data_IF_201914573730
#
_entry.id   IF_201914573730
#
_cell.length_a   1.000
_cell.length_b   1.000
_cell.length_c   1.000
_cell.angle_alpha   90.00
_cell.angle_beta   90.00
_cell.angle_gamma   90.00
#
_symmetry.space_group_name_H-M   'P 1'
#
loop_
_entity.id
_entity.type
_entity.pdbx_description
1 polymer ?
#
# COMPACT_ATOMS: atom_id res chain seq x y z
N UNK A 1 16.37 -29.04 -1.84
CA UNK A 1 14.85 -28.92 -3.18
C UNK A 1 14.51 -27.59 -2.95
N UNK A 2 14.27 -26.98 -4.10
CA UNK A 2 13.37 -25.92 -4.23
C UNK A 2 11.88 -25.90 -4.20
N UNK A 3 11.62 -25.70 -2.96
CA UNK A 3 10.35 -25.10 -3.06
C UNK A 3 9.64 -23.79 -3.60
N UNK A 4 7.97 -23.96 -4.17
CA UNK A 4 7.89 -23.24 -4.70
C UNK A 4 7.37 -21.77 -3.74
N UNK A 5 7.52 -20.72 -3.79
CA UNK A 5 7.39 -19.62 -3.09
C UNK A 5 5.72 -19.99 -2.38
N UNK A 6 5.94 -19.63 -1.13
CA UNK A 6 4.80 -20.50 -0.43
C UNK A 6 3.83 -19.05 -0.46
N UNK A 7 2.65 -19.10 -1.34
CA UNK A 7 2.07 -17.91 -1.34
C UNK A 7 0.91 -16.98 -0.32
N UNK A 8 0.80 -17.70 0.30
CA UNK A 8 1.32 -17.65 2.06
C UNK A 8 2.20 -16.23 2.46
N UNK A 9 3.27 -16.68 1.91
CA UNK A 9 4.69 -15.83 2.97
C UNK A 9 4.70 -14.91 2.26
N UNK A 10 4.24 -15.21 0.65
CA UNK A 10 4.22 -13.42 -0.35
C UNK A 10 3.21 -12.97 0.16
N UNK A 11 2.01 -13.16 0.31
CA UNK A 11 0.85 -12.69 0.97
C UNK A 11 1.19 -11.70 2.10
N UNK A 12 1.60 -12.20 3.21
CA UNK A 12 2.05 -11.66 4.14
C UNK A 12 3.49 -10.94 4.30
N UNK A 13 4.20 -11.05 3.45
CA UNK A 13 5.36 -10.38 3.10
C UNK A 13 4.79 -8.55 2.32
N UNK A 14 3.85 -8.67 1.75
CA UNK A 14 2.97 -7.72 0.79
C UNK A 14 2.56 -7.10 2.38
N UNK A 15 1.57 -7.37 2.92
CA UNK A 15 0.92 -6.75 3.76
C UNK A 15 1.80 -5.75 4.79
N UNK A 16 3.01 -6.28 5.34
CA UNK A 16 3.79 -6.22 6.14
C UNK A 16 4.56 -4.43 5.46
N UNK A 17 4.72 -5.31 4.19
CA UNK A 17 5.37 -4.04 2.90
C UNK A 17 4.79 -2.57 3.38
N UNK A 18 3.46 -3.23 3.08
CA UNK A 18 2.24 -2.08 3.04
C UNK A 18 2.24 -1.39 4.35
N UNK A 19 1.65 -1.77 5.61
CA UNK A 19 2.52 -1.07 6.78
C UNK A 19 3.58 -0.34 7.05
N UNK A 20 4.58 -0.84 6.54
CA UNK A 20 5.85 -0.18 6.53
C UNK A 20 6.16 0.93 5.83
N UNK A 21 5.45 1.05 4.83
CA UNK A 21 5.29 2.09 4.20
C UNK A 21 4.13 3.29 4.39
N UNK A 22 2.97 3.13 4.93
CA UNK A 22 2.09 3.36 5.75
C UNK A 22 2.49 4.14 6.83
N UNK A 23 3.68 3.49 7.93
CA UNK A 23 4.50 4.19 8.53
C UNK A 23 4.93 5.65 8.57
N UNK A 24 6.30 4.61 7.45
CA UNK A 24 7.59 5.23 7.15
C UNK A 24 7.47 6.30 5.84
N UNK A 25 6.38 6.08 4.95
CA UNK A 25 6.55 6.68 3.65
C UNK A 25 7.30 5.69 2.45
N UNK A 26 6.94 5.71 1.29
CA UNK A 26 7.47 5.18 0.48
C UNK A 26 9.10 5.77 0.00
N UNK A 27 9.64 7.28 0.14
CA UNK A 27 10.51 7.86 0.37
C UNK A 27 11.84 6.85 -0.51
N UNK A 28 13.10 7.11 -0.37
CA UNK A 28 13.99 6.50 -0.59
C UNK A 28 13.98 4.72 -0.50
N UNK A 29 12.92 3.94 -1.02
CA UNK A 29 12.08 2.80 -0.50
C UNK A 29 13.91 1.81 -0.57
N UNK A 30 14.62 1.89 0.20
CA UNK A 30 15.40 0.57 0.52
C UNK A 30 14.85 -0.60 0.59
N UNK A 31 15.64 -1.59 0.14
CA UNK A 31 15.28 -3.08 0.24
C UNK A 31 15.83 -3.11 1.40
N UNK A 32 16.95 -2.86 1.49
CA UNK A 32 17.90 -3.50 3.41
C UNK A 32 16.74 -2.85 4.77
N UNK A 33 16.64 -1.41 5.05
CA UNK A 33 15.50 -1.50 5.83
C UNK A 33 14.18 -2.05 5.57
N UNK A 34 13.90 -2.16 4.86
CA UNK A 34 12.75 -2.59 4.17
C UNK A 34 12.74 -4.06 5.01
N UNK A 35 13.91 -4.81 4.68
CA UNK A 35 13.68 -6.05 4.43
C UNK A 35 14.07 -6.84 6.11
N UNK A 36 14.43 -5.80 7.09
CA UNK A 36 14.86 -5.92 8.53
C UNK A 36 13.51 -5.98 9.06
N UNK A 37 12.93 -4.46 8.20
CA UNK A 37 11.75 -4.73 9.26
C UNK A 37 10.72 -5.61 9.09
N UNK A 38 10.74 -6.52 7.82
CA UNK A 38 10.62 -7.42 7.88
C UNK A 38 11.02 -9.39 8.44
N UNK A 39 12.04 -8.74 8.82
CA UNK A 39 12.67 -9.92 9.53
C UNK A 39 13.03 -11.01 8.50
N UNK A 40 13.30 -10.41 7.29
CA UNK A 40 13.91 -10.96 6.23
C UNK A 40 15.15 -10.34 5.75
N UNK A 41 15.66 -10.71 4.07
CA UNK A 41 16.83 -9.94 3.49
C UNK A 41 16.12 -9.55 2.08
N UNK A 42 17.20 -8.72 1.33
CA UNK A 42 16.57 -8.28 0.34
C UNK A 42 16.38 -9.29 -0.86
N UNK A 43 17.73 -10.18 -0.96
CA UNK A 43 17.31 -11.01 -1.25
C UNK A 43 15.96 -11.99 -1.39
N UNK A 44 15.69 -12.91 -0.47
CA UNK A 44 14.33 -12.86 -0.51
C UNK A 44 12.96 -12.13 -0.45
N UNK A 45 12.86 -10.83 -1.00
CA UNK A 45 12.58 -9.95 -1.05
C UNK A 45 12.14 -9.62 -2.79
N UNK A 46 13.22 -10.06 -3.07
CA UNK A 46 13.70 -9.93 -4.81
C UNK A 46 13.30 -11.17 -5.14
N UNK A 47 13.12 -12.16 -4.26
CA UNK A 47 12.85 -13.93 -4.94
C UNK A 47 11.38 -13.90 -4.90
N UNK A 48 10.79 -13.25 -3.94
CA UNK A 48 9.09 -13.35 -4.02
C UNK A 48 8.13 -12.53 -5.14
N UNK A 49 8.93 -10.82 -5.29
CA UNK A 49 9.02 -10.11 -5.73
C UNK A 49 8.96 -10.10 -7.19
N UNK A 50 9.89 -10.59 -7.71
CA UNK A 50 10.78 -10.76 -9.25
C UNK A 50 12.02 -9.44 -9.20
N UNK A 51 11.38 -8.16 -8.58
CA UNK A 51 12.24 -7.06 -8.58
C UNK A 51 11.85 -6.12 -7.83
N UNK A 52 12.68 -4.97 -7.55
CA UNK A 52 12.39 -3.63 -6.88
C UNK A 52 10.76 -3.29 -7.41
N UNK A 53 11.26 -3.15 -8.35
CA UNK A 53 9.85 -2.79 -9.50
C UNK A 53 8.73 -3.65 -8.86
N UNK A 54 8.50 -4.77 -9.21
CA UNK A 54 7.77 -5.68 -8.93
C UNK A 54 7.37 -5.53 -7.18
N UNK A 55 8.28 -5.24 -6.45
CA UNK A 55 7.46 -5.35 -5.47
C UNK A 55 7.08 -3.77 -5.09
N UNK A 56 7.98 -2.44 -5.44
CA UNK A 56 6.93 -1.75 -5.70
C UNK A 56 5.77 -1.37 -5.64
N UNK A 57 5.48 -2.21 -7.06
CA UNK A 57 3.90 -2.61 -7.79
C UNK A 57 2.91 -2.97 -6.92
N UNK A 58 3.30 -4.35 -6.01
CA UNK A 58 2.80 -5.00 -5.25
C UNK A 58 2.20 -4.13 -4.10
N UNK A 59 3.05 -3.63 -3.55
CA UNK A 59 2.71 -2.17 -2.49
C UNK A 59 1.87 -1.14 -2.82
N UNK A 60 1.58 -0.39 -3.92
CA UNK A 60 1.07 0.49 -4.06
C UNK A 60 -0.39 -0.59 -4.92
N UNK A 61 -0.63 -1.83 -5.33
CA UNK A 61 -1.70 -2.52 -5.02
C UNK A 61 -2.16 -2.95 -4.16
N UNK A 62 -1.67 -3.09 -3.11
CA UNK A 62 -2.23 -3.11 -1.50
C UNK A 62 -2.42 -1.85 -0.94
N UNK A 63 -1.90 -0.99 -1.13
CA UNK A 63 -2.46 0.01 -0.68
C UNK A 63 -3.93 0.61 -1.35
N UNK A 64 -4.26 0.40 -2.71
CA UNK A 64 -5.08 0.93 -3.53
C UNK A 64 -6.41 -0.39 -2.96
N UNK A 65 -5.85 -1.44 -2.64
CA UNK A 65 -6.91 -2.69 -2.14
C UNK A 65 -7.42 -2.16 -0.67
N UNK A 66 -6.48 -1.73 0.05
CA UNK A 66 -6.75 -0.95 1.56
C UNK A 66 -7.76 0.41 1.69
N UNK A 67 -7.45 0.73 0.32
CA UNK A 67 -8.11 1.95 0.57
C UNK A 67 -9.90 1.87 -0.04
N UNK A 68 -9.90 1.13 -1.34
CA UNK A 68 -11.22 0.37 -1.42
C UNK A 68 -11.61 -0.09 -1.21
N UNK A 69 -11.03 -0.92 0.07
CA UNK A 69 -12.05 -1.67 1.29
C UNK A 69 -12.60 -0.43 2.17
N UNK A 70 -11.88 0.08 2.67
CA UNK A 70 -12.01 1.18 3.56
C UNK A 70 -13.87 1.91 3.27
N UNK A 71 -12.96 2.40 2.11
CA UNK A 71 -14.20 3.24 1.15
C UNK A 71 -15.80 2.46 1.31
N UNK A 72 -15.33 0.91 0.43
CA UNK A 72 -16.70 0.31 0.88
C UNK A 72 -17.13 -0.29 1.89
N UNK A 73 -16.18 -0.66 2.76
CA UNK A 73 -16.78 -0.60 4.57
C UNK A 73 -17.86 0.65 5.18
N UNK A 74 -16.97 2.00 4.41
CA UNK A 74 -17.84 3.26 5.05
C UNK A 74 -19.03 3.24 4.30
N UNK A 75 -19.64 3.26 2.64
CA UNK A 75 -20.44 2.85 1.92
C UNK A 75 -21.50 2.40 2.34
N UNK A 76 -21.27 1.10 2.84
CA UNK A 76 -22.08 0.23 3.54
C UNK A 76 -22.49 0.28 4.89
N UNK A 77 -21.76 1.30 5.69
CA UNK A 77 -21.99 1.32 6.86
C UNK A 77 -23.12 2.06 7.33
N UNK A 78 -23.87 2.66 6.43
CA UNK A 78 -25.06 3.98 6.61
C UNK A 78 -24.99 5.37 7.12
N UNK A 79 -23.24 5.20 7.02
CA UNK A 79 -22.87 6.75 7.56
C UNK A 79 -23.11 7.65 6.27
N UNK A 80 -22.93 7.52 4.61
CA UNK A 80 -22.68 7.86 3.89
C UNK A 80 -23.05 9.80 3.74
N UNK A 81 -22.32 10.67 3.63
CA UNK A 81 -22.93 11.67 3.29
C UNK A 81 -23.75 12.22 2.30
N UNK A 82 -24.75 12.90 2.44
CA UNK A 82 -26.12 12.83 2.43
C UNK A 82 -25.76 13.93 0.87
N UNK A 83 -24.88 14.98 1.08
CA UNK A 83 -24.46 16.25 0.42
C UNK A 83 -23.17 15.79 -0.12
N UNK A 84 -23.07 17.20 -1.48
CA UNK A 84 -21.50 16.78 -1.50
C UNK A 84 -20.65 17.71 -0.61
N UNK A 85 -21.01 19.05 -0.70
CA UNK A 85 -19.76 19.18 0.94
C UNK A 85 -19.78 18.34 2.14
N UNK A 86 -20.83 17.57 2.15
CA UNK A 86 -20.27 16.37 3.39
C UNK A 86 -19.34 15.48 3.18
N UNK A 87 -19.60 15.07 2.03
CA UNK A 87 -18.95 14.12 1.13
C UNK A 87 -16.95 14.91 1.43
N UNK A 88 -17.13 16.22 0.66
CA UNK A 88 -15.63 16.46 0.65
C UNK A 88 -14.97 16.51 1.85
N UNK A 89 -15.74 16.88 2.84
CA UNK A 89 -15.36 17.02 4.25
C UNK A 89 -14.92 15.85 4.62
N UNK A 90 -15.74 14.96 4.87
CA UNK A 90 -15.09 13.48 4.96
C UNK A 90 -14.09 13.07 4.37
N UNK A 91 -14.05 13.22 3.35
CA UNK A 91 -12.59 12.67 2.42
C UNK A 91 -11.31 13.38 2.50
N UNK A 92 -11.70 14.99 2.94
CA UNK A 92 -10.68 16.04 3.51
C UNK A 92 -10.00 15.39 4.43
N UNK A 93 -11.04 14.87 5.72
CA UNK A 93 -10.38 14.46 7.00
C UNK A 93 -9.56 13.47 6.37
N UNK A 94 -10.39 12.74 6.09
CA UNK A 94 -9.72 11.25 5.64
C UNK A 94 -8.28 11.29 5.27
N UNK A 95 -8.07 11.81 3.86
CA UNK A 95 -6.68 12.15 2.86
C UNK A 95 -5.56 12.88 4.09
N UNK A 96 -6.66 13.54 4.71
CA UNK A 96 -5.26 14.95 5.93
C UNK A 96 -4.62 13.88 6.63
N UNK A 97 -5.51 13.02 7.31
CA UNK A 97 -4.52 12.81 8.53
C UNK A 97 -3.76 11.33 8.28
N UNK A 98 -2.61 11.68 9.33
CA UNK A 98 -1.37 10.64 9.26
C UNK A 98 -1.92 9.33 9.75
N UNK A 99 -1.98 8.39 9.30
CA UNK A 99 -0.61 7.77 7.82
C UNK A 99 -1.43 7.87 6.72
N UNK A 100 -2.87 8.15 6.33
CA UNK A 100 -3.50 8.21 5.30
C UNK A 100 -3.47 8.91 4.38
N UNK A 101 -2.70 10.17 4.36
CA UNK A 101 -1.80 10.81 3.94
C UNK A 101 -0.83 10.67 3.26
N UNK A 102 -0.15 10.00 3.79
CA UNK A 102 1.24 9.07 3.16
C UNK A 102 0.68 8.13 1.56
N UNK A 103 -0.23 7.39 1.93
CA UNK A 103 -0.59 6.27 1.19
C UNK A 103 -1.47 7.05 -0.26
N UNK A 104 -2.22 7.87 0.47
CA UNK A 104 -2.84 8.56 -0.95
C UNK A 104 -1.83 9.27 -1.59
N UNK A 105 -0.98 10.23 -0.80
CA UNK A 105 0.12 10.59 -2.09
C UNK A 105 0.59 9.82 -2.56
N UNK A 106 1.15 8.41 -1.66
CA UNK A 106 1.88 7.49 -3.17
C UNK A 106 1.29 6.94 -3.83
N UNK A 107 -0.15 6.55 -4.12
CA UNK A 107 -1.02 6.67 -4.93
C UNK A 107 -0.69 7.11 -6.53
N UNK A 108 -1.48 8.86 -5.64
CA UNK A 108 -1.45 9.61 -6.87
C UNK A 108 0.05 10.00 -7.56
N UNK A 109 0.79 9.91 -6.71
CA UNK A 109 2.34 10.55 -7.52
C UNK A 109 2.33 8.97 -8.39
N UNK A 110 2.98 7.54 -7.90
CA UNK A 110 3.46 6.77 -8.29
C UNK A 110 2.47 5.73 -9.36
N UNK A 111 0.62 6.24 -9.12
CA UNK A 111 -0.06 5.06 -9.82
C UNK A 111 0.11 6.39 -11.24
N UNK A 112 0.36 7.34 -11.32
CA UNK A 112 0.02 8.00 -12.47
C UNK A 112 0.66 7.88 -13.03
N UNK A 113 2.47 7.86 -12.93
CA UNK A 113 3.40 7.53 -14.07
C UNK A 113 2.75 6.38 -14.31
N UNK A 114 2.08 5.17 -13.96
CA UNK A 114 2.13 3.99 -14.58
C UNK A 114 1.33 3.99 -15.62
N UNK A 115 -0.14 5.05 -15.62
CA UNK A 115 -1.07 5.32 -16.73
C UNK A 115 -0.76 6.25 -17.86
N UNK A 116 0.25 6.62 -17.59
CA UNK A 116 1.06 7.79 -18.75
C UNK A 116 1.66 6.88 -20.00
N UNK A 117 2.36 6.07 -19.25
CA UNK A 117 3.12 4.67 -20.53
C UNK A 117 2.17 3.56 -20.92
#
# INVERSE_FOLDING_TARGET
>A
MARPADPGIRARLREQAVDYVMAYGIGDLALRPLAKALNTNARMLIYHFGSREGLMREVLAGLRDREAGRVGRWMKSGRKPRTMPEFLRWYWRRVSAPPARSAVRLVFLYGDRKSVV
#
